data_IF_747153478972
#
_entry.id   IF_747153478972
#
_cell.length_a   1.000
_cell.length_b   1.000
_cell.length_c   1.000
_cell.angle_alpha   90.00
_cell.angle_beta   90.00
_cell.angle_gamma   90.00
#
_symmetry.space_group_name_H-M   'P 1'
#
loop_
_entity.id
_entity.type
_entity.pdbx_description
1 polymer ?
#
# COMPACT_ATOMS: atom_id res chain seq x y z
N UNK A 1 -10.94 -32.61 10.96
CA UNK A 1 -9.44 -32.26 10.80
C UNK A 1 -9.35 -31.95 9.14
N UNK A 2 -10.48 -31.37 8.28
CA UNK A 2 -10.12 -30.91 7.58
C UNK A 2 -10.05 -29.66 6.70
N UNK A 3 -9.99 -28.59 7.75
CA UNK A 3 -9.58 -27.28 7.09
C UNK A 3 -8.87 -26.65 6.55
N UNK A 4 -7.63 -27.20 7.56
CA UNK A 4 -5.76 -26.93 6.59
C UNK A 4 -5.15 -27.66 5.45
N UNK A 5 -6.06 -28.96 5.36
CA UNK A 5 -5.64 -29.80 3.89
C UNK A 5 -6.28 -29.14 2.66
N UNK A 6 -7.86 -28.59 2.72
CA UNK A 6 -8.64 -28.08 1.84
C UNK A 6 -7.77 -26.63 1.34
N UNK A 7 -7.46 -25.72 2.22
CA UNK A 7 -6.68 -24.34 1.97
C UNK A 7 -5.49 -24.61 1.68
N UNK A 8 -4.38 -25.62 2.02
CA UNK A 8 -3.19 -26.13 1.60
C UNK A 8 -3.45 -26.33 -0.63
N UNK A 9 -4.96 -27.31 -0.38
CA UNK A 9 -5.14 -27.81 -2.13
C UNK A 9 -5.88 -26.67 -2.62
N UNK A 10 -6.01 -25.37 -1.84
CA UNK A 10 -6.37 -24.27 -2.99
C UNK A 10 -5.36 -23.31 -3.25
N UNK A 11 -4.68 -23.67 -2.30
CA UNK A 11 -3.39 -22.45 -2.85
C UNK A 11 -2.77 -22.71 -3.88
N UNK A 12 -1.99 -24.38 -3.22
CA UNK A 12 -1.72 -24.89 -4.29
C UNK A 12 -2.40 -24.92 -6.11
N UNK A 13 -3.91 -25.30 -5.72
CA UNK A 13 -4.54 -24.88 -6.82
C UNK A 13 -4.74 -23.90 -7.57
N UNK A 14 -4.32 -22.88 -7.30
CA UNK A 14 -4.30 -21.22 -7.48
C UNK A 14 -2.78 -21.14 -8.14
N UNK A 15 -1.40 -21.45 -7.20
CA UNK A 15 -0.08 -21.50 -7.92
C UNK A 15 0.01 -21.99 -8.94
N UNK A 16 -0.91 -23.06 -9.70
CA UNK A 16 -0.77 -23.53 -10.80
C UNK A 16 -1.68 -23.40 -11.76
N UNK A 17 -2.46 -22.74 -11.06
CA UNK A 17 -3.51 -21.78 -12.20
C UNK A 17 -2.53 -20.48 -12.93
N UNK A 18 -2.02 -19.98 -12.03
CA UNK A 18 -1.16 -18.52 -11.80
C UNK A 18 -0.16 -18.96 -13.08
N UNK A 19 0.80 -20.28 -12.34
CA UNK A 19 1.69 -20.63 -13.66
C UNK A 19 1.23 -21.07 -15.29
N UNK A 20 -0.18 -21.32 -15.35
CA UNK A 20 -0.23 -21.75 -16.25
C UNK A 20 -0.93 -20.32 -17.42
N UNK A 21 -1.69 -19.12 -16.52
CA UNK A 21 -1.66 -18.40 -17.39
C UNK A 21 -0.36 -17.41 -17.53
N UNK A 22 0.48 -17.13 -16.51
CA UNK A 22 1.79 -16.90 -16.93
C UNK A 22 2.33 -17.46 -18.39
N UNK A 23 2.21 -18.70 -18.91
CA UNK A 23 3.08 -19.42 -19.66
C UNK A 23 1.67 -19.18 -20.85
N UNK A 24 0.75 -18.08 -20.85
CA UNK A 24 -0.24 -17.89 -21.83
C UNK A 24 0.19 -16.45 -22.46
N UNK A 25 0.77 -15.73 -21.15
CA UNK A 25 1.31 -14.30 -21.17
C UNK A 25 2.55 -14.62 -21.76
N UNK A 26 3.45 -15.27 -21.94
CA UNK A 26 4.59 -15.21 -22.88
C UNK A 26 4.75 -15.85 -24.08
N UNK A 27 3.24 -16.95 -24.21
CA UNK A 27 3.20 -16.73 -25.70
C UNK A 27 2.61 -15.67 -26.11
N UNK A 28 1.73 -15.11 -25.85
CA UNK A 28 1.13 -13.76 -25.99
C UNK A 28 2.19 -12.84 -26.67
N UNK A 29 3.61 -13.31 -25.74
CA UNK A 29 4.99 -11.98 -25.82
C UNK A 29 5.89 -12.02 -27.04
N UNK A 30 5.74 -13.64 -27.32
CA UNK A 30 6.30 -14.24 -28.61
C UNK A 30 5.86 -14.36 -29.75
N UNK A 31 4.34 -14.44 -29.62
CA UNK A 31 3.94 -14.24 -31.19
C UNK A 31 3.40 -12.85 -31.21
N UNK A 32 3.18 -11.51 -30.24
CA UNK A 32 2.59 -10.53 -30.39
C UNK A 32 3.60 -9.30 -30.26
N UNK A 33 4.99 -10.11 -29.84
CA UNK A 33 6.06 -8.68 -29.57
C UNK A 33 6.05 -7.87 -28.40
N UNK A 34 5.02 -8.09 -27.84
CA UNK A 34 4.67 -7.32 -26.48
C UNK A 34 4.18 -8.10 -25.73
N UNK A 35 4.24 -7.41 -24.54
CA UNK A 35 3.22 -7.81 -23.26
C UNK A 35 1.72 -7.34 -23.57
N UNK A 36 1.03 -8.15 -22.93
CA UNK A 36 -0.44 -7.55 -22.98
C UNK A 36 -0.66 -6.46 -21.61
N UNK A 37 -1.36 -5.46 -22.26
CA UNK A 37 -1.30 -4.29 -21.02
C UNK A 37 -2.30 -4.74 -20.10
N UNK A 38 -3.25 -5.93 -19.51
CA UNK A 38 -4.30 -6.39 -18.96
C UNK A 38 -4.04 -7.94 -19.47
N UNK A 39 -5.23 -8.62 -18.55
CA UNK A 39 -5.38 -10.02 -18.89
C UNK A 39 -6.52 -10.42 -19.71
N UNK A 40 -7.16 -9.31 -20.33
CA UNK A 40 -8.39 -9.15 -20.90
C UNK A 40 -8.08 -9.35 -22.16
N UNK A 41 -6.68 -8.87 -22.54
CA UNK A 41 -6.14 -9.20 -23.85
C UNK A 41 -6.28 -10.22 -24.69
N UNK A 42 -5.58 -11.30 -23.74
CA UNK A 42 -5.80 -12.55 -24.11
C UNK A 42 -6.79 -13.42 -24.77
N UNK A 43 -8.47 -12.77 -24.41
CA UNK A 43 -9.35 -13.10 -25.10
C UNK A 43 -9.40 -12.65 -26.59
N UNK A 44 -8.76 -11.67 -26.97
CA UNK A 44 -8.82 -11.82 -28.60
C UNK A 44 -9.66 -10.34 -29.13
N UNK A 45 -10.04 -9.58 -28.27
CA UNK A 45 -11.11 -8.07 -28.75
C UNK A 45 -9.65 -7.13 -29.50
N UNK A 46 -8.41 -7.09 -29.53
CA UNK A 46 -7.69 -6.17 -29.96
C UNK A 46 -6.71 -7.52 -30.74
N UNK A 47 -6.60 -7.93 -31.66
CA UNK A 47 -5.66 -8.96 -32.50
C UNK A 47 -4.94 -8.13 -33.30
N UNK A 48 -4.09 -7.77 -33.64
CA UNK A 48 -2.86 -7.68 -34.46
C UNK A 48 -3.23 -8.19 -35.46
N UNK A 49 -3.23 -8.35 -36.77
CA UNK A 49 -2.95 -9.77 -37.49
C UNK A 49 -1.67 -10.37 -37.50
N UNK A 50 -0.74 -10.20 -36.98
CA UNK A 50 0.28 -11.20 -36.81
C UNK A 50 0.45 -12.02 -35.07
N UNK A 51 -0.62 -11.77 -34.26
CA UNK A 51 -0.90 -12.32 -33.07
C UNK A 51 -1.36 -13.34 -33.03
N UNK A 52 -1.04 -14.95 -32.97
CA UNK A 52 -1.49 -16.18 -32.96
C UNK A 52 -1.57 -16.36 -31.89
N UNK A 53 -1.90 -15.77 -30.24
CA UNK A 53 -2.18 -16.39 -29.34
C UNK A 53 -3.31 -17.25 -29.13
N UNK A 54 -3.51 -18.37 -28.33
CA UNK A 54 -4.61 -19.00 -28.25
C UNK A 54 -5.56 -18.53 -27.23
N UNK A 55 -6.49 -18.49 -27.46
CA UNK A 55 -7.27 -17.84 -25.59
C UNK A 55 -7.27 -18.63 -24.65
N UNK A 56 -7.29 -18.24 -23.69
CA UNK A 56 -7.58 -19.20 -22.51
C UNK A 56 -9.20 -19.19 -22.30
N UNK A 57 -9.65 -19.72 -21.52
CA UNK A 57 -10.69 -19.95 -20.79
C UNK A 57 -11.19 -19.02 -19.45
N UNK A 58 -12.13 -18.19 -19.71
CA UNK A 58 -12.83 -17.27 -18.80
C UNK A 58 -12.11 -17.56 -17.19
N UNK A 59 -12.82 -19.12 -17.37
CA UNK A 59 -12.26 -19.86 -15.83
C UNK A 59 -11.25 -20.23 -15.66
N UNK A 60 -10.63 -19.90 -16.30
CA UNK A 60 -9.11 -19.83 -15.98
C UNK A 60 -8.28 -18.28 -15.78
N UNK A 61 -9.05 -17.20 -15.94
CA UNK A 61 -8.81 -16.05 -15.08
C UNK A 61 -9.07 -15.94 -13.54
N UNK A 62 -10.28 -16.70 -12.83
CA UNK A 62 -10.29 -16.39 -11.80
C UNK A 62 -9.80 -17.89 -10.71
N UNK A 63 -9.58 -17.43 -9.78
CA UNK A 63 -9.07 -18.26 -8.87
C UNK A 63 -9.48 -19.22 -7.93
N UNK A 64 -9.40 -20.28 -6.91
CA UNK A 64 -10.12 -21.20 -6.53
C UNK A 64 -11.43 -20.19 -5.44
N UNK A 65 -11.07 -19.24 -5.08
CA UNK A 65 -11.87 -18.20 -4.14
C UNK A 65 -12.89 -17.64 -4.95
N UNK A 66 -12.71 -17.39 -6.22
CA UNK A 66 -13.53 -16.90 -7.16
C UNK A 66 -13.17 -15.45 -7.20
N UNK A 67 -11.71 -14.69 -7.00
CA UNK A 67 -11.46 -13.81 -7.46
C UNK A 67 -10.76 -13.38 -8.69
N UNK A 68 -11.03 -12.77 -9.49
CA UNK A 68 -9.94 -12.54 -10.85
C UNK A 68 -8.38 -12.58 -10.37
N UNK A 69 -7.36 -13.34 -11.11
CA UNK A 69 -6.32 -12.87 -11.42
C UNK A 69 -5.48 -11.21 -11.39
N UNK A 70 -5.04 -11.41 -10.48
CA UNK A 70 -4.24 -9.92 -10.67
C UNK A 70 -2.89 -9.95 -11.53
N UNK A 71 -2.93 -9.53 -12.59
CA UNK A 71 -1.92 -8.91 -13.59
C UNK A 71 -0.81 -7.67 -13.44
N UNK A 72 0.05 -7.82 -13.31
CA UNK A 72 1.14 -6.85 -13.17
C UNK A 72 2.04 -6.92 -14.44
N UNK A 73 2.94 -5.65 -15.06
CA UNK A 73 3.86 -5.63 -16.07
C UNK A 73 4.54 -4.80 -15.51
N UNK A 74 5.55 -4.50 -15.87
CA UNK A 74 7.08 -3.52 -15.76
C UNK A 74 7.01 -2.67 -16.87
N UNK A 75 7.98 -1.66 -16.22
CA UNK A 75 7.94 -0.75 -17.00
C UNK A 75 8.67 -1.22 -18.35
N UNK A 76 9.78 -1.91 -17.67
CA UNK A 76 10.89 -2.81 -18.94
C UNK A 76 9.86 -3.80 -20.29
N UNK A 77 9.03 -3.89 -20.22
CA UNK A 77 8.13 -4.41 -21.18
C UNK A 77 8.82 -6.04 -21.13
N UNK A 78 9.38 -6.61 -20.32
CA UNK A 78 10.02 -7.96 -19.87
C UNK A 78 9.64 -8.46 -18.95
N UNK A 79 9.37 -8.03 -17.59
CA UNK A 79 9.13 -8.24 -16.54
C UNK A 79 7.30 -8.17 -16.54
N UNK A 80 6.97 -9.28 -16.00
CA UNK A 80 5.17 -9.83 -15.26
C UNK A 80 5.56 -10.11 -14.32
N UNK A 81 4.06 -10.35 -13.63
CA UNK A 81 3.59 -11.12 -12.25
C UNK A 81 2.05 -11.77 -12.64
N UNK A 82 1.98 -12.45 -12.63
CA UNK A 82 0.41 -13.21 -12.15
C UNK A 82 0.34 -13.46 -10.73
N UNK A 83 -0.74 -13.62 -10.14
CA UNK A 83 -1.07 -13.27 -8.55
C UNK A 83 -2.80 -14.05 -8.46
N UNK A 84 -2.56 -14.72 -7.64
CA UNK A 84 -4.07 -15.02 -6.92
C UNK A 84 -3.86 -13.99 -5.58
N UNK A 85 -4.90 -13.41 -5.37
CA UNK A 85 -5.30 -12.49 -4.05
C UNK A 85 -5.96 -13.36 -3.19
N UNK A 86 -6.01 -14.62 -3.19
CA UNK A 86 -5.88 -15.68 -1.81
C UNK A 86 -8.03 -15.43 -1.43
N UNK A 87 -7.71 -16.21 -0.59
CA UNK A 87 -8.70 -15.87 0.58
C UNK A 87 -9.17 -14.50 0.60
N UNK A 88 -9.00 -14.01 1.50
CA UNK A 88 -8.61 -12.39 1.90
C UNK A 88 -8.71 -11.58 0.98
N UNK A 89 -8.69 -11.88 -0.75
CA UNK A 89 -9.38 -10.73 -1.48
C UNK A 89 -8.21 -9.70 -1.08
N UNK A 90 -6.98 -9.52 -0.54
CA UNK A 90 -6.37 -8.75 -0.21
C UNK A 90 -5.02 -8.78 -0.90
N UNK A 91 -4.17 -7.79 -2.10
CA UNK A 91 -3.25 -7.92 -2.64
C UNK A 91 -2.27 -7.91 -1.58
N UNK A 92 -0.97 -8.52 -1.94
CA UNK A 92 -0.18 -8.29 -0.69
C UNK A 92 0.20 -8.99 0.41
N UNK A 93 -0.96 -9.86 0.99
CA UNK A 93 -0.85 -10.35 1.98
C UNK A 93 -0.63 -11.81 1.70
N UNK A 94 -0.35 -12.88 2.58
CA UNK A 94 0.28 -14.12 3.30
C UNK A 94 -0.57 -15.34 2.84
N UNK A 95 -1.30 -15.22 1.89
CA UNK A 95 -2.51 -16.07 1.15
C UNK A 95 -2.37 -16.39 -0.63
N UNK A 96 -1.50 -14.96 -0.70
CA UNK A 96 -1.40 -14.69 -2.29
C UNK A 96 -0.51 -16.07 -2.84
N UNK A 97 -1.04 -16.41 -4.17
CA UNK A 97 -0.35 -17.18 -4.64
C UNK A 97 0.27 -16.62 -6.42
N UNK A 98 1.66 -16.82 -6.66
CA UNK A 98 1.85 -16.28 -7.56
C UNK A 98 2.55 -17.12 -8.45
N UNK A 99 2.93 -17.05 -10.00
CA UNK A 99 3.23 -17.86 -10.97
C UNK A 99 4.70 -17.79 -10.50
N UNK A 100 5.88 -17.15 -10.15
CA UNK A 100 7.07 -17.04 -9.95
C UNK A 100 7.61 -17.73 -8.78
N UNK A 101 7.19 -18.66 -8.26
CA UNK A 101 7.55 -19.50 -6.75
C UNK A 101 8.12 -18.87 -5.96
N UNK A 102 7.54 -17.28 -6.10
CA UNK A 102 8.57 -16.71 -5.04
C UNK A 102 7.73 -16.83 -3.82
N UNK A 103 8.72 -17.51 -2.75
CA UNK A 103 8.11 -17.72 -1.78
C UNK A 103 8.22 -16.60 -0.33
N UNK A 104 7.31 -16.08 0.83
CA UNK A 104 7.77 -15.01 1.65
C UNK A 104 8.80 -14.89 2.02
N UNK A 105 9.30 -13.84 2.49
CA UNK A 105 9.08 -12.11 2.37
C UNK A 105 9.08 -11.72 1.07
N UNK A 106 8.00 -11.55 0.11
CA UNK A 106 8.17 -11.15 -1.31
C UNK A 106 8.99 -9.90 -1.83
N UNK A 107 9.92 -9.33 -2.73
CA UNK A 107 10.42 -8.57 -2.62
C UNK A 107 9.44 -7.82 -3.44
N UNK A 108 8.96 -6.63 -2.50
CA UNK A 108 8.53 -5.70 -2.61
C UNK A 108 8.28 -4.63 -3.76
N UNK A 109 7.76 -5.20 -4.63
CA UNK A 109 7.60 -4.28 -5.92
C UNK A 109 7.67 -2.63 -5.24
N UNK A 110 8.68 -1.57 -5.75
CA UNK A 110 8.85 -0.40 -5.66
C UNK A 110 7.69 0.40 -5.46
N UNK A 111 6.33 0.18 -5.79
CA UNK A 111 5.03 0.66 -6.14
C UNK A 111 4.44 0.10 -4.25
N UNK A 112 4.52 -1.03 -3.85
CA UNK A 112 3.97 -1.06 -2.38
C UNK A 112 4.13 -0.25 -1.60
N UNK A 113 4.81 0.72 -1.59
CA UNK A 113 5.56 1.54 -0.45
C UNK A 113 4.62 2.97 -1.02
N UNK A 114 4.26 3.30 -2.20
CA UNK A 114 3.13 4.45 -2.74
C UNK A 114 1.79 3.75 -2.33
N UNK A 115 1.18 2.74 -2.31
CA UNK A 115 -0.05 2.19 -1.72
C UNK A 115 0.02 2.05 -0.43
N UNK A 116 0.93 1.55 0.57
CA UNK A 116 1.02 2.14 1.93
C UNK A 116 0.65 3.62 2.22
N UNK A 117 1.33 3.77 1.62
CA UNK A 117 1.67 6.07 1.95
C UNK A 117 0.78 6.60 1.68
N UNK A 118 -0.39 5.99 0.80
CA UNK A 118 -2.24 6.29 0.45
C UNK A 118 -2.73 6.10 1.59
N UNK A 119 -2.82 5.15 2.34
CA UNK A 119 -3.43 5.10 3.83
C UNK A 119 -2.67 5.09 5.06
N UNK A 120 -1.39 5.55 4.92
CA UNK A 120 -0.60 6.00 6.44
C UNK A 120 -0.74 7.52 6.33
N UNK A 121 -0.57 7.95 5.19
CA UNK A 121 -0.19 9.57 4.89
C UNK A 121 -1.64 10.03 5.82
N UNK A 122 -2.45 9.86 5.69
CA UNK A 122 -3.94 10.58 6.50
C UNK A 122 -3.21 10.95 7.48
N UNK A 123 -3.35 9.48 8.23
CA UNK A 123 -3.00 8.99 9.88
C UNK A 123 -1.71 10.03 10.34
N UNK A 124 -0.48 9.52 9.44
CA UNK A 124 0.92 10.36 9.73
C UNK A 124 0.14 12.35 9.72
N UNK A 125 -0.47 12.82 8.99
CA UNK A 125 -0.64 13.87 8.51
C UNK A 125 -1.53 14.93 9.98
N UNK A 126 -2.35 13.69 10.55
CA UNK A 126 -3.21 13.75 11.78
C UNK A 126 -2.60 14.22 12.84
N UNK A 127 -1.68 13.13 13.09
CA UNK A 127 -0.83 13.20 14.27
C UNK A 127 0.52 14.59 14.08
N UNK A 128 0.36 14.83 13.19
CA UNK A 128 1.69 15.90 12.97
C UNK A 128 0.75 17.55 13.49
N UNK A 129 -0.28 16.96 12.98
CA UNK A 129 -1.13 18.40 12.95
C UNK A 129 -2.10 18.26 14.51
N UNK A 130 -2.11 16.84 14.97
CA UNK A 130 -2.13 17.45 16.93
C UNK A 130 -0.98 17.66 17.11
N UNK A 131 -0.09 17.35 16.96
CA UNK A 131 1.71 17.49 17.61
C UNK A 131 1.60 19.12 17.67
N UNK A 132 1.20 19.76 16.23
CA UNK A 132 1.06 21.04 16.06
C UNK A 132 0.24 22.18 17.31
N UNK A 133 -0.63 21.69 17.02
CA UNK A 133 -1.50 22.26 18.28
C UNK A 133 -1.29 22.03 19.18
N UNK A 134 -1.09 20.89 19.42
CA UNK A 134 -0.01 20.88 21.34
C UNK A 134 0.89 21.77 21.65
N UNK A 135 1.24 21.84 20.46
CA UNK A 135 2.58 23.11 20.76
C UNK A 135 2.58 23.76 20.59
N UNK A 136 1.12 24.66 20.03
CA UNK A 136 1.09 26.11 19.42
C UNK A 136 0.33 26.24 20.97
N UNK A 137 -0.69 25.40 21.24
CA UNK A 137 -1.22 26.04 22.97
C UNK A 137 -0.51 26.04 24.18
N UNK A 138 0.70 25.22 23.96
CA UNK A 138 2.10 25.55 25.26
C UNK A 138 2.83 26.55 25.13
N UNK A 139 3.02 27.15 23.69
CA UNK A 139 3.26 28.43 23.41
C UNK A 139 2.48 29.56 23.62
N UNK A 140 1.72 29.62 23.50
CA UNK A 140 -0.09 30.63 23.58
C UNK A 140 0.28 30.21 25.74
N UNK A 141 -0.03 29.24 26.18
CA UNK A 141 0.47 29.67 27.49
C UNK A 141 1.26 30.25 28.34
N UNK A 142 2.60 29.60 27.31
CA UNK A 142 3.77 30.68 27.99
C UNK A 142 3.75 31.92 27.72
N UNK A 143 3.19 32.48 26.68
CA UNK A 143 3.17 33.49 26.68
C UNK A 143 2.46 34.70 27.03
N UNK A 144 0.89 33.67 27.39
CA UNK A 144 0.13 34.33 28.67
C UNK A 144 0.74 34.93 30.14
N UNK A 145 1.34 33.46 30.80
CA UNK A 145 2.10 33.63 31.72
C UNK A 145 2.83 34.75 31.77
N UNK A 146 4.15 34.81 31.25
CA UNK A 146 4.57 35.82 30.84
C UNK A 146 4.07 37.09 30.52
N UNK A 147 3.17 37.70 30.31
CA UNK A 147 2.18 38.38 30.11
C UNK A 147 1.84 39.16 31.02
N UNK A 148 1.17 38.44 32.14
CA UNK A 148 0.97 38.36 33.45
C UNK A 148 2.23 38.82 34.47
N UNK A 149 2.69 38.17 34.65
CA UNK A 149 4.02 38.33 35.28
C UNK A 149 4.73 39.96 35.23
N UNK A 150 4.53 40.19 33.76
CA UNK A 150 5.03 41.81 33.02
C UNK A 150 4.24 42.89 33.39
N UNK A 151 2.61 42.63 33.41
CA UNK A 151 1.69 43.17 33.89
C UNK A 151 1.76 43.69 35.26
N UNK A 152 1.84 41.82 36.41
CA UNK A 152 2.15 42.44 38.18
C UNK A 152 3.39 43.09 38.17
N UNK A 153 3.96 43.13 37.22
CA UNK A 153 6.01 43.67 37.87
C UNK A 153 5.08 45.44 37.31
N UNK A 154 4.72 45.71 36.56
CA UNK A 154 4.26 47.06 36.20
C UNK A 154 3.20 47.79 37.05
N UNK A 155 2.17 47.05 37.54
CA UNK A 155 1.14 46.86 38.75
C UNK A 155 1.47 47.13 40.36
N UNK A 156 2.75 46.59 40.20
CA UNK A 156 3.46 46.00 41.81
C UNK A 156 3.49 47.64 42.47
N UNK A 157 3.34 47.57 43.66
CA UNK A 157 3.36 48.63 44.74
C UNK A 157 4.53 49.22 44.73
N UNK A 158 4.87 50.70 43.41
CA UNK A 158 5.89 51.14 43.88
C UNK A 158 6.60 52.29 44.77
N UNK A 159 6.00 51.46 45.77
CA UNK A 159 5.84 52.26 47.48
C UNK A 159 6.18 51.63 48.47
N UNK A 160 7.58 50.78 48.54
CA UNK A 160 7.81 50.70 49.83
C UNK A 160 9.63 51.00 49.89
N UNK A 161 9.51 52.59 49.80
CA UNK A 161 10.71 53.67 49.41
C UNK A 161 11.19 53.19 51.54
N UNK A 162 12.21 52.78 51.80
CA UNK A 162 12.81 53.11 52.36
C UNK A 162 12.87 54.06 53.59
N UNK A 163 12.36 53.85 54.61
CA UNK A 163 12.25 54.07 56.81
C UNK A 163 13.52 53.59 56.72
N UNK A 164 14.52 54.31 56.77
CA UNK A 164 16.01 53.80 57.45
C UNK A 164 15.80 54.61 58.81
N UNK A 165 15.82 53.88 60.18
CA UNK A 165 16.00 54.49 61.33
C UNK A 165 17.11 55.01 61.78
N UNK A 166 17.67 56.30 61.51
CA UNK A 166 18.79 56.79 62.39
C UNK A 166 18.65 57.20 63.92
N UNK A 167 19.75 56.26 64.70
CA UNK A 167 20.04 56.60 65.92
C UNK A 167 20.82 55.53 66.16
#
# INVERSE_FOLDING_TARGET
>A
MGGCDLEHGRYRAAQVQAERLALVVEGFRNDCGRLPDQLDELFGVVRDRNCFTTPPRFSQLVDPWGSRFVYWRADDSRTFEVRSVGRDRTYGSFDDATSGGWTWPWPQPPWSWAERGRRVAPIVMLVLALLLLGALTLRLLEFAIRLVRAVWRWLGPAGAGASQPGE
#
